data_IF_367862222880
#
_entry.id   IF_367862222880
#
_cell.length_a   1.000
_cell.length_b   1.000
_cell.length_c   1.000
_cell.angle_alpha   90.00
_cell.angle_beta   90.00
_cell.angle_gamma   90.00
#
_symmetry.space_group_name_H-M   'P 1'
#
loop_
_entity.id
_entity.type
_entity.pdbx_description
1 polymer ?
#
# COMPACT_ATOMS: atom_id res chain seq x y z
N UNK A 1 -13.71 -6.01 -1.56
CA UNK A 1 -12.62 -7.03 -1.70
C UNK A 1 -12.94 -8.17 -1.59
N UNK A 2 -14.35 -8.24 -0.30
CA UNK A 2 -14.69 -9.73 0.41
C UNK A 2 -15.95 -9.61 -0.37
N UNK A 3 -16.82 -8.94 -0.56
CA UNK A 3 -18.10 -9.14 -1.61
C UNK A 3 -18.04 -9.89 -2.91
N UNK A 4 -16.98 -8.95 -3.47
CA UNK A 4 -16.65 -9.07 -4.84
C UNK A 4 -15.57 -10.12 -5.22
N UNK A 5 -15.14 -10.56 -4.41
CA UNK A 5 -13.81 -11.59 -5.04
C UNK A 5 -13.75 -12.73 -3.44
N UNK A 6 -14.72 -12.79 -2.86
CA UNK A 6 -14.50 -13.54 -1.12
C UNK A 6 -12.86 -13.59 -0.82
N UNK A 7 -12.22 -12.58 -0.38
CA UNK A 7 -10.94 -12.44 -0.07
C UNK A 7 -11.12 -11.35 1.05
N UNK A 8 -10.87 -11.91 2.41
CA UNK A 8 -11.08 -11.05 3.65
C UNK A 8 -9.57 -9.97 3.74
N UNK A 9 -9.48 -9.11 4.54
CA UNK A 9 -8.52 -8.30 5.15
C UNK A 9 -8.53 -7.51 6.19
N UNK A 10 -7.75 -7.66 6.77
CA UNK A 10 -7.13 -6.93 8.03
C UNK A 10 -7.14 -5.41 7.40
N UNK A 11 -7.66 -4.41 8.28
CA UNK A 11 -7.75 -2.53 7.91
C UNK A 11 -6.87 -2.05 9.29
N UNK A 12 -5.69 -1.28 8.72
CA UNK A 12 -5.18 -0.38 9.68
C UNK A 12 -5.65 1.02 9.11
N UNK A 13 -5.58 1.73 10.62
CA UNK A 13 -5.42 3.53 10.67
C UNK A 13 -4.08 3.61 11.00
N UNK A 14 -3.29 4.20 9.92
CA UNK A 14 -1.76 4.56 10.29
C UNK A 14 -2.11 6.43 10.88
N UNK A 15 -2.38 6.89 11.79
CA UNK A 15 -2.36 8.00 12.25
C UNK A 15 -0.69 9.12 11.68
N UNK A 16 0.07 8.34 11.54
CA UNK A 16 1.22 9.48 11.42
C UNK A 16 2.28 8.33 10.41
N UNK A 17 2.57 8.12 9.54
CA UNK A 17 3.73 7.65 8.92
C UNK A 17 5.35 8.00 8.95
N UNK A 18 4.89 9.34 9.48
CA UNK A 18 6.59 10.06 10.09
C UNK A 18 6.82 9.36 11.42
N UNK A 19 6.21 9.08 12.05
CA UNK A 19 6.62 9.04 13.51
C UNK A 19 6.45 7.37 13.44
N UNK A 20 6.18 6.54 12.48
CA UNK A 20 6.22 5.21 12.50
C UNK A 20 7.41 4.59 12.07
N UNK A 21 7.85 5.63 10.83
CA UNK A 21 9.59 6.09 10.34
C UNK A 21 10.75 6.13 11.37
N UNK A 22 10.15 7.24 11.92
CA UNK A 22 10.98 8.04 12.90
C UNK A 22 11.59 6.66 14.17
N UNK A 23 10.48 6.03 15.02
CA UNK A 23 10.65 4.59 15.25
C UNK A 23 11.80 3.80 14.71
N UNK A 24 10.68 3.37 13.81
CA UNK A 24 11.97 2.12 13.01
C UNK A 24 13.02 2.24 12.86
N UNK A 25 13.76 3.41 12.38
CA UNK A 25 15.11 4.27 11.76
C UNK A 25 15.86 4.47 13.98
N UNK A 26 15.13 4.61 14.34
CA UNK A 26 15.85 4.67 15.85
C UNK A 26 16.03 2.75 16.48
N UNK A 27 15.23 2.16 16.00
CA UNK A 27 15.09 0.68 16.29
C UNK A 27 16.42 0.24 15.78
N UNK A 28 16.08 0.65 14.26
CA UNK A 28 17.23 0.08 13.21
C UNK A 28 18.81 0.25 13.68
N UNK A 29 18.59 1.67 14.14
CA UNK A 29 20.24 2.23 14.45
C UNK A 29 20.89 1.60 15.58
N UNK A 30 19.49 1.30 16.93
CA UNK A 30 19.82 0.67 18.36
C UNK A 30 20.60 -0.69 17.74
N UNK A 31 19.98 -1.61 17.07
CA UNK A 31 20.30 -2.44 16.49
C UNK A 31 21.71 -2.72 16.19
N UNK A 32 22.04 -1.66 14.93
CA UNK A 32 23.09 -1.41 14.54
C UNK A 32 24.16 -0.98 15.36
N UNK A 33 24.52 -0.13 15.98
CA UNK A 33 25.02 -0.31 17.74
C UNK A 33 25.23 -1.16 18.28
N UNK A 34 24.40 -2.38 18.54
CA UNK A 34 24.52 -3.18 19.52
C UNK A 34 24.37 -4.65 18.95
N UNK A 35 25.06 -5.16 17.74
CA UNK A 35 24.94 -6.35 17.24
C UNK A 35 24.80 -7.55 18.46
N UNK A 36 25.32 -6.95 19.21
CA UNK A 36 25.78 -8.18 20.80
C UNK A 36 24.38 -8.82 21.10
N UNK A 37 23.52 -7.46 21.42
CA UNK A 37 22.60 -7.85 22.20
C UNK A 37 20.77 -8.15 21.05
N UNK A 38 20.30 -8.62 21.95
CA UNK A 38 18.72 -9.15 21.48
C UNK A 38 18.30 -7.73 20.61
N UNK A 39 18.12 -8.15 19.13
CA UNK A 39 17.79 -7.37 18.51
C UNK A 39 16.31 -6.76 18.03
N UNK A 40 16.03 -5.92 18.46
CA UNK A 40 13.97 -5.03 18.08
C UNK A 40 13.80 -5.59 17.02
N UNK A 41 12.64 -5.39 17.09
CA UNK A 41 11.69 -5.26 15.78
C UNK A 41 11.19 -3.71 16.09
N UNK A 42 10.72 -2.95 15.42
CA UNK A 42 10.17 -1.32 14.93
C UNK A 42 8.53 -2.37 15.47
N UNK A 43 7.65 -0.83 15.73
CA UNK A 43 6.46 -1.15 16.02
C UNK A 43 5.82 -1.90 14.66
N UNK A 44 5.86 -1.38 12.89
CA UNK A 44 5.26 -2.00 11.95
C UNK A 44 5.79 -2.97 12.10
N UNK A 45 7.29 -3.78 11.93
CA UNK A 45 7.55 -4.86 11.85
C UNK A 45 6.99 -6.19 12.67
N UNK A 46 6.58 -5.43 14.04
CA UNK A 46 5.99 -6.06 14.74
C UNK A 46 4.57 -6.57 14.18
N UNK A 47 3.97 -5.59 13.72
CA UNK A 47 2.87 -6.20 13.29
C UNK A 47 2.47 -7.12 11.90
N UNK A 48 3.66 -7.22 11.04
CA UNK A 48 3.50 -7.49 10.34
C UNK A 48 4.22 -8.91 9.89
N UNK A 49 5.70 -8.99 11.20
CA UNK A 49 6.29 -10.25 10.99
C UNK A 49 6.02 -11.77 10.88
N UNK A 50 4.49 -11.88 11.41
CA UNK A 50 3.45 -13.37 11.52
C UNK A 50 2.88 -13.36 10.24
N UNK A 51 2.38 -12.22 9.37
CA UNK A 51 1.39 -11.85 8.55
C UNK A 51 2.25 -12.67 6.92
N UNK A 52 1.56 -13.38 6.07
CA UNK A 52 1.70 -13.99 5.11
C UNK A 52 0.71 -13.35 4.06
N UNK A 53 0.79 -12.01 4.18
CA UNK A 53 -0.24 -11.30 3.08
C UNK A 53 0.53 -10.13 2.53
N UNK A 54 -0.27 -9.68 1.54
CA UNK A 54 0.57 -8.43 0.51
C UNK A 54 -0.37 -7.11 1.98
N UNK A 55 0.50 -6.24 1.39
CA UNK A 55 0.14 -4.88 2.62
C UNK A 55 -0.26 -3.55 1.30
N UNK A 56 -1.75 -3.27 1.36
CA UNK A 56 -1.89 -2.49 0.64
C UNK A 56 -1.89 -0.81 1.68
N UNK A 57 -0.95 0.21 1.09
CA UNK A 57 -1.53 1.35 1.88
C UNK A 57 -1.69 2.32 0.62
N UNK A 58 -2.88 3.36 0.91
CA UNK A 58 -3.04 4.43 -0.10
C UNK A 58 -3.87 5.81 0.96
N UNK A 59 -3.03 6.44 0.46
CA UNK A 59 -3.29 8.21 1.24
C UNK A 59 -3.52 9.10 0.51
N UNK A 60 -4.01 10.66 0.85
CA UNK A 60 -4.16 11.35 -0.09
C UNK A 60 -2.54 12.61 -0.11
N UNK A 61 -1.68 11.74 -0.25
CA UNK A 61 -0.33 12.26 -0.54
C UNK A 61 0.40 11.58 -1.79
N UNK A 62 1.55 12.10 -1.72
CA UNK A 62 2.36 11.26 -2.59
C UNK A 62 2.55 10.00 -2.43
N UNK A 63 3.05 9.02 -3.12
CA UNK A 63 3.28 7.79 -3.04
C UNK A 63 4.40 7.91 -1.99
N UNK A 64 5.66 8.47 -1.82
CA UNK A 64 6.43 8.30 -0.99
C UNK A 64 6.50 8.74 0.45
N UNK A 65 4.89 9.07 0.74
CA UNK A 65 4.62 9.76 1.92
C UNK A 65 4.11 8.49 2.91
N UNK A 66 3.60 7.29 2.20
CA UNK A 66 3.50 6.17 2.51
C UNK A 66 4.78 5.17 2.31
N UNK A 67 5.55 4.95 1.30
CA UNK A 67 6.36 4.20 1.06
C UNK A 67 7.88 4.21 1.72
N UNK A 68 7.75 5.49 3.09
CA UNK A 68 8.92 5.96 4.01
C UNK A 68 8.83 4.54 4.83
N UNK A 69 7.74 4.03 5.29
CA UNK A 69 8.00 2.59 6.22
C UNK A 69 8.67 1.53 5.44
N UNK A 70 8.40 1.64 4.36
CA UNK A 70 8.87 0.17 3.41
C UNK A 70 9.74 -0.73 3.92
N UNK A 71 10.63 -0.40 4.45
CA UNK A 71 12.25 -0.98 4.84
C UNK A 71 11.55 -2.12 5.98
N UNK A 72 10.42 -1.30 7.01
CA UNK A 72 10.24 -1.81 8.12
C UNK A 72 8.67 -3.17 7.49
N UNK A 73 8.44 -3.46 6.52
CA UNK A 73 7.40 -4.41 6.28
C UNK A 73 7.78 -5.18 5.70
N UNK A 74 8.25 -6.29 6.40
CA UNK A 74 8.57 -7.81 5.66
C UNK A 74 7.68 -8.18 4.67
N UNK A 75 6.56 -7.92 4.33
CA UNK A 75 5.78 -8.45 3.17
C UNK A 75 5.85 -7.87 1.69
N UNK A 76 4.90 -7.94 0.85
CA UNK A 76 4.76 -7.40 -0.41
C UNK A 76 3.91 -5.88 0.14
N UNK A 77 5.13 -4.54 0.03
CA UNK A 77 4.40 -3.49 -0.14
C UNK A 77 3.47 -2.86 -0.98
N UNK A 78 2.20 -2.18 -1.22
CA UNK A 78 2.21 -1.84 -2.54
C UNK A 78 1.34 -0.32 -2.02
N UNK A 79 2.35 0.78 -2.54
CA UNK A 79 1.70 2.15 -2.15
C UNK A 79 1.38 2.55 -3.28
N UNK A 80 -0.29 3.21 -2.90
CA UNK A 80 -1.35 4.47 -3.77
C UNK A 80 -1.21 5.66 -3.02
N UNK A 81 -0.99 6.73 -4.21
CA UNK A 81 -0.68 7.94 -3.76
C UNK A 81 -1.00 9.41 -4.97
N UNK A 82 -1.17 10.51 -3.88
CA UNK A 82 -2.09 11.53 -5.48
C UNK A 82 -0.46 12.04 -5.58
N UNK A 83 0.68 11.80 -6.30
CA UNK A 83 1.61 11.77 -7.26
C UNK A 83 1.25 12.80 -8.38
N UNK A 84 1.40 13.84 -8.90
CA UNK A 84 1.03 15.04 -10.03
C UNK A 84 0.68 16.52 -9.69
N UNK A 85 0.09 17.08 -10.19
CA UNK A 85 -0.21 17.87 -10.14
C UNK A 85 -2.13 17.76 -9.36
N UNK A 86 -2.48 19.27 -8.92
CA UNK A 86 -3.52 19.54 -8.30
C UNK A 86 -4.52 19.92 -9.68
N UNK A 87 -5.83 19.39 -9.46
CA UNK A 87 -6.77 20.05 -10.48
C UNK A 87 -8.30 20.44 -9.67
N UNK A 88 -9.34 21.20 -10.79
CA UNK A 88 -10.37 21.31 -9.91
C UNK A 88 -11.23 19.99 -10.29
N UNK A 89 -11.76 19.43 -9.60
CA UNK A 89 -13.06 18.50 -9.75
C UNK A 89 -13.48 18.14 -8.74
N UNK A 90 -14.32 17.25 -8.71
CA UNK A 90 -15.14 16.10 -7.39
C UNK A 90 -13.98 15.83 -6.24
N UNK A 91 -14.23 15.15 -5.30
CA UNK A 91 -13.92 14.45 -4.43
C UNK A 91 -13.62 12.90 -5.26
N UNK A 92 -14.55 12.42 -5.60
CA UNK A 92 -14.91 11.13 -6.37
C UNK A 92 -13.70 11.24 -7.68
N UNK A 93 -14.33 11.95 -8.38
CA UNK A 93 -13.25 12.02 -9.86
C UNK A 93 -11.95 12.11 -9.78
N UNK A 94 -11.33 12.69 -8.38
CA UNK A 94 -9.88 13.02 -7.82
C UNK A 94 -9.55 11.88 -7.38
N UNK A 95 -10.01 11.13 -6.68
CA UNK A 95 -9.55 10.03 -5.93
C UNK A 95 -9.41 8.73 -6.99
N UNK A 96 -10.13 9.24 -7.91
CA UNK A 96 -10.24 8.17 -9.41
C UNK A 96 -8.96 8.47 -10.16
N UNK A 97 -9.03 9.51 -10.56
CA UNK A 97 -7.82 9.92 -11.20
C UNK A 97 -6.57 9.77 -10.75
N UNK A 98 -6.29 10.06 -9.30
CA UNK A 98 -4.55 10.00 -8.79
C UNK A 98 -5.10 8.35 -8.40
N UNK A 99 -5.95 7.61 -9.11
CA UNK A 99 -5.97 6.36 -8.61
C UNK A 99 -5.77 5.77 -6.53
N UNK A 100 -6.54 6.38 -6.26
CA UNK A 100 -6.58 6.33 -4.13
C UNK A 100 -7.90 5.79 -3.74
N UNK A 101 -8.63 5.29 -4.87
CA UNK A 101 -9.82 4.81 -4.98
C UNK A 101 -10.22 3.56 -4.32
N UNK A 102 -11.49 3.25 -3.48
CA UNK A 102 -11.32 1.92 -3.20
C UNK A 102 -11.60 0.79 -4.60
N UNK A 103 -11.87 1.06 -5.94
CA UNK A 103 -11.53 0.48 -6.39
C UNK A 103 -9.73 -0.18 -6.92
N UNK A 104 -9.23 1.29 -7.09
CA UNK A 104 -7.29 0.76 -6.97
C UNK A 104 -6.84 -0.03 -5.86
N UNK A 105 -7.49 0.24 -4.46
CA UNK A 105 -6.88 -0.31 -3.38
C UNK A 105 -7.05 -2.13 -3.76
N UNK A 106 -8.44 -2.18 -4.38
CA UNK A 106 -8.97 -3.51 -4.76
C UNK A 106 -8.19 -4.31 -5.85
N UNK A 107 -7.82 -3.56 -6.70
CA UNK A 107 -7.10 -4.18 -8.11
C UNK A 107 -5.23 -4.26 -7.45
N UNK A 108 -4.64 -3.60 -6.97
CA UNK A 108 -3.70 -3.14 -5.84
C UNK A 108 -3.49 -5.05 -4.74
N UNK A 109 -4.65 -4.86 -4.27
CA UNK A 109 -4.61 -6.30 -3.48
C UNK A 109 -4.43 -7.48 -3.97
N UNK A 110 -5.07 -7.17 -5.38
CA UNK A 110 -5.12 -9.09 -6.07
C UNK A 110 -4.34 -9.14 -6.92
N UNK A 111 -3.47 -7.78 -7.33
CA UNK A 111 -1.94 -7.87 -7.78
C UNK A 111 -0.87 -8.31 -6.83
N UNK A 112 -0.74 -8.00 -5.64
CA UNK A 112 0.02 -8.44 -4.17
C UNK A 112 -0.47 -9.68 -3.89
N UNK A 113 -1.24 -10.23 -4.44
CA UNK A 113 -2.00 -11.74 -3.86
C UNK A 113 -1.55 -12.89 -5.20
N UNK A 114 -1.79 -12.01 -6.50
CA UNK A 114 -1.46 -13.24 -7.40
C UNK A 114 0.47 -12.81 -7.95
N UNK A 115 1.00 -12.10 -7.35
CA UNK A 115 2.43 -11.97 -7.33
C UNK A 115 2.89 -12.89 -6.54
N UNK A 116 2.42 -13.57 -5.70
CA UNK A 116 2.71 -14.18 -4.93
C UNK A 116 2.33 -15.83 -5.08
N UNK A 117 1.30 -15.95 -5.83
CA UNK A 117 1.11 -17.10 -6.47
C UNK A 117 -0.28 -17.48 -5.92
N UNK A 118 -1.05 -16.71 -4.67
CA UNK A 118 -2.43 -17.33 -3.71
C UNK A 118 -3.67 -16.83 -4.75
N UNK A 119 -3.58 -16.32 -5.88
CA UNK A 119 -4.83 -16.29 -6.90
C UNK A 119 -4.00 -16.21 -8.71
N UNK A 120 -5.09 -16.39 -9.72
CA UNK A 120 -4.87 -16.17 -10.95
C UNK A 120 -5.44 -14.52 -11.25
N UNK A 121 -4.22 -14.74 -12.36
CA UNK A 121 -4.06 -12.80 -12.72
C UNK A 121 -5.56 -12.68 -13.53
N UNK A 122 -6.63 -13.43 -14.05
CA UNK A 122 -7.66 -13.14 -14.23
C UNK A 122 -8.74 -12.54 -13.50
N UNK A 123 -8.29 -12.63 -12.42
CA UNK A 123 -8.83 -12.15 -10.76
C UNK A 123 -8.65 -10.55 -11.03
N UNK A 124 -7.61 -10.19 -11.37
CA UNK A 124 -7.09 -8.53 -11.65
C UNK A 124 -7.98 -7.90 -13.12
N UNK A 125 -8.01 -9.25 -13.70
CA UNK A 125 -8.54 -8.69 -15.18
C UNK A 125 -10.11 -7.85 -14.95
N UNK A 126 -10.56 -9.29 -14.10
CA UNK A 126 -12.08 -9.18 -13.78
C UNK A 126 -12.52 -7.82 -13.21
N UNK A 127 -11.50 -7.94 -12.35
CA UNK A 127 -11.87 -6.30 -11.18
C UNK A 127 -11.41 -5.26 -11.71
N UNK A 128 -10.64 -5.01 -13.09
CA UNK A 128 -10.17 -3.90 -14.17
C UNK A 128 -11.97 -3.54 -15.25
N UNK A 129 -12.11 -4.69 -15.61
CA UNK A 129 -13.36 -4.39 -16.06
C UNK A 129 -14.72 -4.23 -15.51
N UNK A 130 -14.47 -5.15 -14.02
CA UNK A 130 -15.64 -4.75 -13.41
C UNK A 130 -15.75 -3.39 -12.98
N UNK A 131 -14.71 -2.80 -12.64
CA UNK A 131 -14.73 -1.85 -12.00
C UNK A 131 -14.47 -0.11 -13.13
N UNK A 132 -14.44 -0.61 -14.21
CA UNK A 132 -14.34 0.50 -15.32
C UNK A 132 -13.53 0.99 -15.13
N UNK A 133 -12.62 0.63 -14.85
CA UNK A 133 -10.70 1.22 -14.71
C UNK A 133 -10.20 1.25 -16.18
N UNK A 134 -9.74 2.38 -16.47
CA UNK A 134 -9.28 2.43 -18.01
C UNK A 134 -7.89 2.53 -17.69
N UNK A 135 -7.34 1.56 -18.42
CA UNK A 135 -5.55 1.07 -17.81
C UNK A 135 -4.66 1.64 -18.67
N UNK A 136 -5.29 2.73 -20.22
CA UNK A 136 -4.72 3.03 -20.86
C UNK A 136 -5.00 4.50 -20.51
N UNK A 137 -5.68 5.35 -19.48
CA UNK A 137 -5.25 6.44 -18.90
C UNK A 137 -3.81 7.32 -18.50
N UNK A 138 -3.80 8.62 -19.17
CA UNK A 138 -2.34 8.83 -18.78
C UNK A 138 -2.01 8.95 -17.15
N UNK A 139 -0.97 8.66 -17.17
CA UNK A 139 -0.16 8.76 -15.65
C UNK A 139 -0.54 9.99 -14.85
N UNK A 140 -1.14 10.09 -13.49
CA UNK A 140 -1.21 10.85 -12.91
C UNK A 140 -0.22 12.11 -12.76
N UNK A 141 1.15 11.80 -13.28
CA UNK A 141 2.30 12.92 -13.34
C UNK A 141 2.58 13.42 -13.90
N UNK A 142 1.85 12.98 -15.30
CA UNK A 142 2.54 13.24 -17.01
C UNK A 142 1.18 14.28 -17.35
N UNK A 143 0.34 15.01 -16.91
CA UNK A 143 -0.39 15.83 -17.55
C UNK A 143 -0.66 16.65 -16.20
#
# INVERSE_FOLDING_TARGET
LEEDFGISSNIWSVTSFNELRREGLSIKRQNLLHPDKKQKLSYVESLFKDENTPVVAATDYMKIYADQIREFIPNKYIVLGTDGFGRSDTRNQLRKFFEVNRYYIVVSALKGLADEGKIEIGKINEAIKKYKIDPNKPEPTSI
#
